data_IF_288278434504
#
_entry.id   IF_288278434504
#
_cell.length_a   1.000
_cell.length_b   1.000
_cell.length_c   1.000
_cell.angle_alpha   90.00
_cell.angle_beta   90.00
_cell.angle_gamma   90.00
#
_symmetry.space_group_name_H-M   'P 1'
#
loop_
_entity.id
_entity.type
_entity.pdbx_description
1 polymer ?
#
# COMPACT_ATOMS: atom_id res chain seq x y z
N UNK A 1 -15.30 -3.54 -21.39
CA UNK A 1 -14.11 -2.97 -20.11
C UNK A 1 -14.69 -3.18 -18.92
N UNK A 2 -14.35 -4.24 -18.16
CA UNK A 2 -14.58 -4.27 -16.74
C UNK A 2 -13.94 -3.18 -15.95
N UNK A 3 -14.69 -2.49 -15.57
CA UNK A 3 -14.36 -1.83 -14.60
C UNK A 3 -14.08 -2.29 -13.65
N UNK A 4 -12.24 -2.30 -12.66
CA UNK A 4 -12.12 -2.91 -11.62
C UNK A 4 -12.77 -1.76 -10.18
N UNK A 5 -13.13 -2.09 -9.09
CA UNK A 5 -13.34 -1.38 -8.33
C UNK A 5 -12.43 -1.58 -6.80
N UNK A 6 -12.21 -0.74 -6.62
CA UNK A 6 -11.74 -1.31 -4.69
C UNK A 6 -12.53 -1.43 -3.86
N UNK A 7 -12.64 -2.62 -3.15
CA UNK A 7 -13.61 -3.09 -2.37
C UNK A 7 -13.70 -2.33 -1.39
N UNK A 8 -13.52 -0.97 -0.89
CA UNK A 8 -13.95 0.29 -0.06
C UNK A 8 -14.57 0.72 -0.22
N UNK A 9 -14.62 0.92 -1.81
CA UNK A 9 -15.78 1.48 -2.49
C UNK A 9 -16.94 1.07 -2.74
N UNK A 10 -17.08 -0.51 -2.42
CA UNK A 10 -18.24 -1.53 -1.91
C UNK A 10 -19.18 -1.47 -1.44
N UNK A 11 -18.18 -1.67 -0.33
CA UNK A 11 -18.53 -2.05 1.30
C UNK A 11 -17.61 -1.42 2.49
N UNK A 12 -17.75 -1.52 3.45
CA UNK A 12 -16.96 -0.92 4.80
C UNK A 12 -16.64 -2.17 5.52
N UNK A 13 -15.19 -1.89 5.12
CA UNK A 13 -14.15 -3.03 5.87
C UNK A 13 -13.98 -2.90 7.37
N UNK A 14 -13.86 -3.98 7.98
CA UNK A 14 -13.45 -3.62 9.54
C UNK A 14 -12.83 -4.83 9.64
N UNK A 15 -12.04 -4.71 11.30
CA UNK A 15 -11.69 -6.40 11.49
C UNK A 15 -12.15 -6.35 13.38
N UNK A 16 -13.16 -6.87 13.24
CA UNK A 16 -13.72 -7.07 14.69
C UNK A 16 -13.12 -7.77 16.04
N UNK A 17 -12.22 -8.42 15.04
CA UNK A 17 -11.54 -9.58 15.93
C UNK A 17 -9.93 -9.66 15.68
N UNK A 18 -8.97 -10.17 16.11
CA UNK A 18 -7.56 -10.47 15.63
C UNK A 18 -7.32 -10.74 14.33
N UNK A 19 -8.34 -11.60 14.00
CA UNK A 19 -8.10 -13.03 13.08
C UNK A 19 -9.33 -12.88 12.30
N UNK A 20 -9.82 -11.60 11.87
CA UNK A 20 -11.41 -11.91 11.41
C UNK A 20 -11.33 -10.30 10.66
N UNK A 21 -11.74 -10.91 9.63
CA UNK A 21 -11.90 -9.27 8.29
C UNK A 21 -13.48 -9.43 8.50
N UNK A 22 -14.16 -8.41 8.59
CA UNK A 22 -16.04 -8.22 7.83
C UNK A 22 -15.50 -6.96 6.49
N UNK A 23 -16.73 -7.35 6.10
CA UNK A 23 -17.23 -6.64 4.94
C UNK A 23 -18.46 -6.59 4.98
N UNK A 24 -18.91 -5.41 5.10
CA UNK A 24 -20.27 -5.37 5.21
C UNK A 24 -20.19 -4.16 3.67
N UNK A 25 -21.29 -5.55 2.60
CA UNK A 25 -21.54 -4.85 1.15
C UNK A 25 -22.24 -4.12 1.52
N UNK A 26 -22.69 -3.17 0.25
CA UNK A 26 -23.87 -1.53 0.70
C UNK A 26 -24.71 -2.28 -0.64
N UNK A 27 -24.72 -3.16 -1.08
CA UNK A 27 -25.23 -3.51 -2.99
C UNK A 27 -25.61 -5.27 -2.52
N UNK A 28 -26.54 -5.62 -2.47
CA UNK A 28 -26.30 -7.22 -2.44
C UNK A 28 -25.86 -7.86 -3.75
N UNK A 29 -26.16 -7.37 -4.64
CA UNK A 29 -25.73 -7.91 -6.12
C UNK A 29 -24.34 -7.81 -6.08
N UNK A 30 -23.57 -6.92 -5.52
CA UNK A 30 -21.98 -7.12 -5.38
C UNK A 30 -21.23 -8.08 -4.18
N UNK A 31 -22.51 -8.77 -3.37
CA UNK A 31 -21.69 -9.83 -2.78
C UNK A 31 -21.01 -11.19 -3.47
N UNK A 32 -21.67 -11.75 -4.38
CA UNK A 32 -20.74 -12.75 -4.84
C UNK A 32 -20.00 -12.56 -5.91
N UNK A 33 -19.58 -11.07 -6.53
CA UNK A 33 -19.26 -10.37 -7.13
C UNK A 33 -17.28 -10.51 -5.92
N UNK A 34 -17.86 -9.66 -5.03
CA UNK A 34 -16.62 -9.88 -4.03
C UNK A 34 -16.17 -11.65 -3.73
N UNK A 35 -17.18 -12.26 -3.32
CA UNK A 35 -16.65 -13.84 -2.85
C UNK A 35 -15.74 -14.03 -3.96
N UNK A 36 -16.09 -14.37 -5.29
CA UNK A 36 -15.41 -15.06 -6.04
C UNK A 36 -13.89 -14.06 -6.55
N UNK A 37 -14.41 -12.67 -6.28
CA UNK A 37 -12.52 -12.08 -6.10
C UNK A 37 -11.82 -12.51 -5.34
N UNK A 38 -12.21 -12.36 -4.26
CA UNK A 38 -11.22 -13.24 -2.71
C UNK A 38 -10.64 -14.34 -3.16
N UNK A 39 -12.01 -15.36 -3.52
CA UNK A 39 -11.31 -17.06 -3.71
C UNK A 39 -10.38 -16.76 -4.96
N UNK A 40 -10.55 -16.27 -6.18
CA UNK A 40 -9.88 -15.89 -6.98
C UNK A 40 -7.85 -15.58 -6.49
N UNK A 41 -8.13 -14.37 -5.47
CA UNK A 41 -6.96 -14.09 -5.06
C UNK A 41 -5.82 -14.85 -4.57
N UNK A 42 -4.79 -14.68 -4.14
CA UNK A 42 -4.12 -15.04 -3.83
C UNK A 42 -3.79 -15.06 -1.99
N UNK A 43 -4.66 -14.57 -1.86
CA UNK A 43 -4.60 -14.17 -0.29
C UNK A 43 -4.97 -15.37 0.76
N UNK A 44 -5.79 -16.71 0.12
CA UNK A 44 -5.54 -17.70 0.38
C UNK A 44 -6.68 -17.57 1.88
N UNK A 45 -7.66 -16.63 1.62
CA UNK A 45 -8.82 -16.85 2.54
C UNK A 45 -10.08 -17.05 2.16
N UNK A 46 -10.86 -17.70 2.84
CA UNK A 46 -11.93 -18.62 2.82
C UNK A 46 -13.46 -17.34 3.12
N UNK A 47 -13.97 -16.42 2.24
CA UNK A 47 -14.94 -15.78 2.81
C UNK A 47 -16.36 -16.90 3.27
N UNK A 48 -16.89 -16.15 4.23
CA UNK A 48 -18.28 -16.90 4.96
C UNK A 48 -19.44 -15.68 4.75
N UNK A 49 -19.86 -16.17 3.84
CA UNK A 49 -21.00 -14.79 3.09
C UNK A 49 -22.51 -15.55 4.43
N UNK A 50 -23.05 -13.77 5.12
CA UNK A 50 -23.82 -13.82 5.80
C UNK A 50 -24.93 -12.79 5.86
N UNK A 51 -25.92 -12.90 4.59
CA UNK A 51 -26.56 -11.82 4.16
C UNK A 51 -25.99 -11.10 3.10
N UNK A 52 -25.85 -9.51 3.53
CA UNK A 52 -24.72 -8.77 2.61
C UNK A 52 -23.35 -8.57 3.31
N UNK A 53 -22.95 -9.41 4.63
CA UNK A 53 -21.99 -9.36 5.20
C UNK A 53 -20.80 -10.88 4.77
N UNK A 54 -19.99 -10.38 4.27
CA UNK A 54 -18.60 -10.98 4.23
C UNK A 54 -17.58 -11.26 5.06
N UNK A 55 -17.51 -12.49 6.04
CA UNK A 55 -16.69 -13.05 7.57
C UNK A 55 -15.40 -13.41 6.40
N UNK A 56 -14.18 -13.17 7.16
CA UNK A 56 -12.73 -13.42 6.33
C UNK A 56 -11.91 -13.72 7.48
N UNK A 57 -12.40 -15.19 8.20
CA UNK A 57 -11.24 -15.21 9.23
C UNK A 57 -9.68 -15.68 8.70
N UNK A 58 -8.82 -15.09 9.39
CA UNK A 58 -7.48 -15.24 8.93
C UNK A 58 -7.28 -16.42 9.49
N UNK A 59 -6.14 -17.23 9.25
CA UNK A 59 -5.72 -18.79 10.44
C UNK A 59 -4.82 -18.14 10.64
N UNK A 60 -3.91 -18.98 11.56
CA UNK A 60 -3.12 -18.07 12.87
C UNK A 60 -1.84 -19.24 11.28
N UNK A 61 -0.77 -17.84 11.52
CA UNK A 61 0.45 -17.87 10.53
C UNK A 61 1.48 -18.96 10.93
N UNK A 62 2.17 -19.65 10.49
CA UNK A 62 3.36 -20.22 10.34
C UNK A 62 4.71 -19.53 10.06
N UNK A 63 5.10 -19.95 11.08
CA UNK A 63 6.64 -19.39 10.97
C UNK A 63 7.11 -19.67 9.39
N UNK A 64 7.29 -20.27 9.00
CA UNK A 64 7.39 -20.08 7.45
C UNK A 64 6.70 -19.37 6.32
N UNK A 65 5.31 -19.00 6.61
CA UNK A 65 4.42 -18.11 6.22
C UNK A 65 4.89 -16.57 6.31
N UNK A 66 5.04 -16.56 8.36
CA UNK A 66 5.54 -15.13 8.57
C UNK A 66 6.73 -14.53 7.86
N UNK A 67 7.36 -15.77 7.60
CA UNK A 67 9.10 -15.25 6.72
C UNK A 67 8.96 -14.96 5.66
N UNK A 68 7.79 -15.62 4.62
CA UNK A 68 7.51 -15.06 3.15
C UNK A 68 6.75 -13.94 3.45
N UNK A 69 6.22 -13.59 3.92
CA UNK A 69 5.32 -12.49 4.26
C UNK A 69 6.30 -10.98 4.65
N UNK A 70 7.42 -11.68 5.69
CA UNK A 70 8.22 -10.64 5.74
C UNK A 70 9.37 -10.23 4.41
N UNK A 71 9.80 -11.06 3.50
CA UNK A 71 10.10 -11.07 2.63
C UNK A 71 9.43 -10.19 1.33
N UNK A 72 8.07 -10.51 1.41
CA UNK A 72 7.40 -9.52 0.44
C UNK A 72 6.90 -7.68 0.81
N UNK A 73 6.86 -7.85 2.16
CA UNK A 73 6.76 -6.66 2.66
C UNK A 73 7.95 -5.52 2.86
N UNK A 74 9.32 -6.23 2.51
CA UNK A 74 10.73 -5.89 2.36
C UNK A 74 10.08 -5.14 0.87
N UNK A 75 10.07 -6.24 -0.03
CA UNK A 75 10.16 -6.23 -1.37
C UNK A 75 9.07 -4.88 -1.82
N UNK A 76 8.14 -4.71 -1.45
CA UNK A 76 7.13 -3.40 -1.42
C UNK A 76 7.33 -2.34 -0.45
N UNK A 77 8.15 -2.23 0.46
CA UNK A 77 9.10 -1.18 0.82
C UNK A 77 10.29 -0.73 -0.17
N UNK A 78 11.13 -1.65 -0.54
CA UNK A 78 12.04 -1.43 -1.84
C UNK A 78 11.31 -0.88 -3.13
N UNK A 79 10.21 -1.38 -3.42
CA UNK A 79 9.86 -0.60 -4.27
C UNK A 79 9.12 1.11 -4.32
N UNK A 80 8.40 1.07 -3.04
CA UNK A 80 8.20 2.60 -2.65
C UNK A 80 9.27 3.37 -2.59
N UNK A 81 10.43 2.79 -2.11
CA UNK A 81 11.45 3.90 -2.51
C UNK A 81 11.97 4.07 -3.30
N UNK A 82 12.14 2.99 -4.32
CA UNK A 82 12.57 3.28 -5.78
C UNK A 82 11.62 4.52 -6.22
N UNK A 83 10.16 4.29 -6.31
CA UNK A 83 9.43 5.31 -6.66
C UNK A 83 9.69 6.53 -6.18
N UNK A 84 9.79 6.89 -5.19
CA UNK A 84 10.00 8.02 -4.31
C UNK A 84 11.60 8.70 -4.89
N UNK A 85 12.54 8.08 -5.40
CA UNK A 85 13.83 8.33 -5.39
C UNK A 85 14.01 8.49 -7.27
N UNK A 86 12.79 7.97 -7.98
CA UNK A 86 12.31 8.49 -9.40
C UNK A 86 11.77 9.65 -9.65
N UNK A 87 10.70 10.19 -8.88
CA UNK A 87 9.96 11.43 -8.13
C UNK A 87 11.08 12.40 -8.03
N UNK A 88 11.90 12.22 -7.09
CA UNK A 88 13.22 12.97 -6.83
C UNK A 88 13.83 13.32 -8.01
N UNK A 89 14.25 12.41 -8.77
CA UNK A 89 15.12 12.77 -10.22
C UNK A 89 13.90 13.38 -10.86
N UNK A 90 13.08 13.01 -11.44
CA UNK A 90 12.13 14.01 -12.39
C UNK A 90 12.12 15.48 -11.91
N UNK A 91 11.56 15.66 -10.72
CA UNK A 91 11.53 16.95 -9.83
C UNK A 91 13.06 17.69 -10.01
N UNK A 92 14.37 16.68 -9.67
CA UNK A 92 15.72 17.56 -9.72
C UNK A 92 15.76 18.02 -11.53
N UNK A 93 15.35 17.24 -12.48
CA UNK A 93 15.25 17.46 -14.28
C UNK A 93 14.59 18.75 -14.59
N UNK A 94 13.63 18.31 -14.27
CA UNK A 94 12.51 19.69 -13.92
C UNK A 94 12.93 20.91 -13.53
N UNK A 95 13.61 20.93 -12.43
CA UNK A 95 14.68 22.39 -11.91
C UNK A 95 15.58 22.73 -12.80
N UNK A 96 16.32 21.38 -13.47
CA UNK A 96 17.39 22.23 -14.49
C UNK A 96 16.96 22.41 -15.85
N UNK A 97 15.90 22.11 -16.32
CA UNK A 97 15.06 22.88 -17.04
C UNK A 97 14.55 24.13 -17.31
N UNK A 98 13.91 24.69 -16.18
CA UNK A 98 13.96 26.10 -15.93
C UNK A 98 14.83 26.85 -15.72
N UNK A 99 15.81 26.27 -15.00
CA UNK A 99 17.42 27.33 -15.12
C UNK A 99 17.65 27.03 -16.41
N UNK A 100 17.56 26.35 -16.87
CA UNK A 100 18.02 26.25 -18.68
C UNK A 100 17.25 27.83 -19.37
N UNK A 101 16.17 27.70 -19.16
CA UNK A 101 15.19 28.25 -19.54
C UNK A 101 14.93 29.74 -18.94
N UNK A 102 16.21 29.93 -18.04
CA UNK A 102 15.98 30.92 -17.49
C UNK A 102 14.83 31.25 -16.31
N UNK A 103 13.64 30.52 -15.90
CA UNK A 103 12.68 31.08 -15.67
C UNK A 103 13.05 31.11 -14.08
N UNK A 104 14.12 30.27 -13.08
CA UNK A 104 14.76 30.61 -12.13
C UNK A 104 16.14 30.52 -12.07
N UNK A 105 16.78 31.22 -10.83
CA UNK A 105 18.29 31.47 -11.04
C UNK A 105 18.94 30.22 -10.39
N UNK A 106 20.16 30.01 -10.20
CA UNK A 106 20.94 29.12 -9.52
C UNK A 106 20.85 28.55 -7.95
N UNK A 107 20.62 29.97 -7.25
CA UNK A 107 20.25 29.59 -5.69
C UNK A 107 18.80 29.20 -5.33
N UNK A 108 17.46 29.98 -6.57
CA UNK A 108 16.19 28.88 -6.70
C UNK A 108 16.57 27.35 -6.59
N UNK A 109 17.44 26.90 -7.22
CA UNK A 109 17.43 25.38 -7.86
C UNK A 109 18.20 24.79 -7.09
N UNK A 110 19.61 25.33 -6.00
CA UNK A 110 20.34 24.76 -4.80
C UNK A 110 19.25 24.72 -3.79
N UNK A 111 18.22 26.07 -3.91
CA UNK A 111 16.98 25.99 -2.67
C UNK A 111 15.72 24.85 -2.76
N UNK A 112 15.41 24.81 -3.85
CA UNK A 112 14.60 24.02 -4.16
C UNK A 112 15.07 22.07 -4.36
N UNK A 113 16.19 21.94 -4.48
CA UNK A 113 16.65 20.81 -4.50
C UNK A 113 16.72 20.03 -2.44
N UNK A 114 17.24 21.24 -1.84
CA UNK A 114 17.48 20.88 -0.48
C UNK A 114 16.13 20.35 -0.18
N UNK A 115 15.14 21.01 -0.42
CA UNK A 115 13.92 20.82 -0.37
C UNK A 115 12.95 19.31 -0.43
N UNK A 116 13.31 19.54 -2.04
CA UNK A 116 12.94 17.75 -2.35
C UNK A 116 13.56 17.00 -1.99
N UNK A 117 15.23 16.85 -1.63
CA UNK A 117 15.93 15.75 -0.80
C UNK A 117 15.43 15.75 0.49
N UNK A 118 14.80 17.00 1.20
CA UNK A 118 14.49 16.44 2.71
C UNK A 118 13.00 15.84 2.40
N UNK A 119 12.16 15.92 1.82
CA UNK A 119 10.94 15.51 1.85
C UNK A 119 11.10 14.17 1.24
N UNK A 120 12.14 13.60 0.48
CA UNK A 120 12.42 12.71 -0.07
C UNK A 120 13.32 11.96 0.96
N UNK A 121 14.02 12.19 2.13
CA UNK A 121 14.55 11.45 3.26
C UNK A 121 13.46 11.65 4.14
N UNK A 122 12.72 12.09 4.78
CA UNK A 122 11.24 12.21 5.66
C UNK A 122 10.31 10.76 4.83
N UNK A 123 10.48 10.82 3.64
CA UNK A 123 9.13 9.49 2.96
C UNK A 123 10.14 8.21 3.43
N UNK A 124 11.11 8.52 2.54
CA UNK A 124 12.18 6.96 2.62
C UNK A 124 12.16 6.76 4.16
N UNK A 125 12.17 7.32 5.51
CA UNK A 125 12.54 6.98 6.62
C UNK A 125 10.63 6.48 6.77
N UNK A 126 9.49 7.06 6.12
CA UNK A 126 8.13 6.69 6.91
C UNK A 126 8.18 5.40 6.26
N UNK A 127 8.72 4.98 5.12
CA UNK A 127 8.42 3.51 4.62
C UNK A 127 9.41 2.57 5.32
N UNK A 128 10.19 3.21 5.48
CA UNK A 128 11.50 2.03 6.48
C UNK A 128 10.58 2.24 8.19
N UNK A 129 10.47 3.02 8.63
CA UNK A 129 9.58 3.02 10.05
C UNK A 129 8.20 1.99 9.90
N UNK A 130 7.26 1.92 8.62
CA UNK A 130 6.37 1.16 8.16
C UNK A 130 6.48 0.14 8.18
N UNK A 131 7.86 -0.52 7.65
CA UNK A 131 8.00 -2.03 6.79
C UNK A 131 8.79 -2.87 8.57
N UNK A 132 9.33 -1.96 9.47
CA UNK A 132 10.01 -2.57 10.31
C UNK A 132 9.00 -2.64 11.81
N UNK A 133 8.07 -2.05 11.91
CA UNK A 133 6.69 -1.52 12.18
C UNK A 133 5.76 -2.97 12.10
N UNK A 134 5.62 -3.17 10.76
CA UNK A 134 4.70 -4.48 9.99
C UNK A 134 5.75 -5.58 10.21
N UNK A 135 6.98 -5.72 10.25
CA UNK A 135 7.48 -6.99 10.51
C UNK A 135 7.67 -7.70 11.77
N UNK A 136 7.43 -6.52 12.73
CA UNK A 136 7.66 -6.83 14.01
C UNK A 136 6.00 -7.50 14.50
N UNK A 137 4.77 -6.75 13.60
CA UNK A 137 3.52 -6.94 14.14
C UNK A 137 3.34 -8.60 13.69
N UNK A 138 3.88 -8.82 12.54
CA UNK A 138 3.36 -10.01 11.66
C UNK A 138 4.64 -11.51 12.92
N UNK A 139 5.77 -10.88 12.82
CA UNK A 139 6.22 -11.84 13.92
C UNK A 139 5.55 -12.33 15.82
N UNK A 140 4.50 -10.85 15.90
CA UNK A 140 3.98 -11.26 17.33
C UNK A 140 2.43 -11.53 17.31
N UNK A 141 1.53 -11.70 15.89
CA UNK A 141 0.50 -12.37 15.74
C UNK A 141 0.39 -13.65 16.36
#
# INVERSE_FOLDING_TARGET
>A
MDKKWPINQLGSITTPEPRSISIQVWDTNNVALIDSAIKKSELGLNPQIDGQLIRLPVPDLSEERRSEIKKIIKAMGEKCKVSIRNIRREANDELKKLLKDKKISEDEVKKNEKVIQDYTDNQIKVIDDRVTAKEKEIMTI
#
